data_IF_048270592979
#
_entry.id   IF_048270592979
#
_cell.length_a   1.000
_cell.length_b   1.000
_cell.length_c   1.000
_cell.angle_alpha   90.00
_cell.angle_beta   90.00
_cell.angle_gamma   90.00
#
_symmetry.space_group_name_H-M   'P 1'
#
loop_
_entity.id
_entity.type
_entity.pdbx_description
1 polymer ?
#
# COMPACT_ATOMS: atom_id res chain seq x y z
N UNK A 1 -24.86 -1.84 9.41
CA UNK A 1 -23.68 -1.48 9.24
C UNK A 1 -22.81 -2.21 8.19
N UNK A 2 -22.85 -1.82 7.16
CA UNK A 2 -22.37 -2.03 5.54
C UNK A 2 -20.60 -2.56 5.66
N UNK A 3 -20.06 -1.89 6.92
CA UNK A 3 -18.50 -3.06 6.49
C UNK A 3 -18.43 -3.33 7.99
N UNK A 4 -17.65 -4.51 8.24
CA UNK A 4 -17.19 -4.87 9.29
C UNK A 4 -16.01 -3.83 9.82
N UNK A 5 -15.85 -4.19 10.83
CA UNK A 5 -14.46 -3.80 11.68
C UNK A 5 -14.97 -1.90 12.33
N UNK A 6 -13.69 -1.51 12.66
CA UNK A 6 -13.83 -0.03 13.75
C UNK A 6 -13.58 0.52 12.44
N UNK A 7 -14.42 1.53 12.28
CA UNK A 7 -14.82 2.80 11.49
C UNK A 7 -13.73 3.83 11.65
N UNK A 8 -13.19 4.16 12.77
CA UNK A 8 -11.67 4.99 12.01
C UNK A 8 -10.45 4.38 11.49
N UNK A 9 -10.18 2.70 11.92
CA UNK A 9 -9.53 2.08 11.47
C UNK A 9 -9.76 1.32 9.51
N UNK A 10 -10.90 1.13 9.73
CA UNK A 10 -10.96 0.51 7.89
C UNK A 10 -11.25 1.66 7.24
N UNK A 11 -11.43 3.13 7.25
CA UNK A 11 -12.36 3.97 6.44
C UNK A 11 -13.28 3.80 5.54
N UNK A 12 -14.07 2.53 5.51
CA UNK A 12 -14.96 2.38 4.60
C UNK A 12 -15.80 2.97 5.21
N UNK A 13 -16.03 3.46 6.05
CA UNK A 13 -17.33 4.15 6.47
C UNK A 13 -17.35 5.24 7.36
N UNK A 14 -16.14 6.22 7.32
CA UNK A 14 -15.69 7.17 7.37
C UNK A 14 -15.75 8.24 6.67
N UNK A 15 -15.53 7.89 4.93
CA UNK A 15 -16.21 8.65 4.42
C UNK A 15 -17.33 9.65 4.62
N UNK A 16 -18.29 9.15 4.70
CA UNK A 16 -19.76 9.37 5.49
C UNK A 16 -19.87 9.92 6.70
N UNK A 17 -19.09 9.73 7.44
CA UNK A 17 -19.36 10.23 8.87
C UNK A 17 -18.64 11.66 9.50
N UNK A 18 -19.95 12.76 9.98
CA UNK A 18 -19.36 13.95 10.65
C UNK A 18 -18.26 14.04 11.48
N UNK A 19 -16.99 13.47 11.70
CA UNK A 19 -16.57 13.59 12.57
C UNK A 19 -14.99 13.30 11.81
N UNK A 20 -14.92 14.11 10.71
CA UNK A 20 -13.82 14.02 9.39
C UNK A 20 -12.51 14.50 10.00
N UNK A 21 -12.48 15.56 11.38
CA UNK A 21 -11.31 16.46 11.35
C UNK A 21 -10.31 16.44 12.84
N UNK A 22 -10.65 15.53 13.42
CA UNK A 22 -10.10 14.84 15.36
C UNK A 22 -9.32 13.73 15.29
N UNK A 23 -8.72 12.85 13.69
CA UNK A 23 -7.89 11.66 13.93
C UNK A 23 -6.55 11.77 13.40
N UNK A 24 -5.65 12.36 13.95
CA UNK A 24 -4.44 11.91 13.75
C UNK A 24 -3.64 10.64 13.85
N UNK A 25 -3.57 10.64 12.04
CA UNK A 25 -2.74 8.97 11.51
C UNK A 25 -1.41 9.64 10.96
N UNK A 26 -0.25 8.45 11.29
CA UNK A 26 0.64 8.69 11.08
C UNK A 26 0.98 7.35 10.39
N UNK A 27 1.17 7.04 8.88
CA UNK A 27 1.83 6.01 8.37
C UNK A 27 3.57 6.33 8.05
N UNK A 28 3.68 4.64 7.81
CA UNK A 28 4.81 4.27 7.43
C UNK A 28 4.68 3.54 6.46
N UNK A 29 4.95 3.80 4.96
CA UNK A 29 4.60 2.67 3.71
C UNK A 29 6.21 2.28 3.44
N UNK A 30 6.22 1.02 3.06
CA UNK A 30 7.67 0.46 2.24
C UNK A 30 6.82 -0.18 0.86
N UNK A 31 7.09 0.00 -0.35
CA UNK A 31 6.72 -0.47 -1.55
C UNK A 31 7.79 -1.66 -2.12
N UNK A 32 7.26 -2.92 -2.56
CA UNK A 32 8.46 -3.83 -3.12
C UNK A 32 7.99 -4.54 -4.46
N UNK A 33 8.40 -4.80 -5.32
CA UNK A 33 8.35 -4.96 -6.49
C UNK A 33 8.95 -6.32 -6.33
N UNK A 34 8.67 -7.40 -6.87
CA UNK A 34 8.80 -8.91 -7.20
C UNK A 34 9.71 -9.11 -8.78
N UNK A 35 10.59 -9.97 -8.50
CA UNK A 35 11.00 -10.43 -9.92
C UNK A 35 10.61 -11.51 -10.18
N UNK A 36 9.76 -11.73 -11.37
CA UNK A 36 9.40 -12.92 -11.85
C UNK A 36 9.81 -14.22 -11.63
N UNK A 37 11.40 -14.28 -12.16
CA UNK A 37 11.72 -15.81 -11.76
C UNK A 37 11.90 -15.98 -10.75
N UNK A 38 12.71 -15.26 -9.68
CA UNK A 38 13.34 -15.82 -8.03
C UNK A 38 11.99 -14.92 -6.92
N UNK A 39 11.13 -14.43 -7.16
CA UNK A 39 10.34 -13.58 -6.47
C UNK A 39 11.01 -13.13 -5.23
N UNK A 40 12.17 -12.51 -5.60
CA UNK A 40 13.35 -11.37 -4.87
C UNK A 40 12.48 -9.78 -5.21
N UNK A 41 12.61 -9.48 -3.59
CA UNK A 41 11.66 -8.55 -3.26
C UNK A 41 12.76 -7.19 -3.32
N UNK A 42 12.38 -6.27 -4.22
CA UNK A 42 14.10 -4.91 -4.34
C UNK A 42 12.35 -3.91 -3.90
N UNK A 43 13.33 -2.91 -3.06
CA UNK A 43 12.43 -1.37 -2.25
C UNK A 43 12.62 -1.03 -3.31
N UNK A 44 11.31 -0.08 -3.38
CA UNK A 44 11.33 0.98 -3.66
C UNK A 44 11.79 2.25 -2.94
N UNK A 45 12.20 3.19 -3.78
CA UNK A 45 12.39 4.93 -3.00
C UNK A 45 10.96 5.51 -3.62
N UNK A 46 9.64 5.36 -2.60
CA UNK A 46 8.42 6.48 -3.14
C UNK A 46 8.86 7.95 -3.35
N UNK A 47 9.48 8.25 -2.75
CA UNK A 47 9.86 9.91 -2.63
C UNK A 47 10.08 9.93 -4.42
N UNK A 48 10.87 8.85 -5.38
CA UNK A 48 11.22 9.38 -6.74
C UNK A 48 9.99 9.69 -7.45
N UNK A 49 8.87 9.11 -6.62
CA UNK A 49 7.41 8.79 -7.91
C UNK A 49 6.57 9.87 -7.05
N UNK A 50 6.72 10.01 -5.46
CA UNK A 50 5.76 10.64 -5.20
C UNK A 50 6.25 12.01 -4.46
N UNK A 51 5.19 13.49 -4.26
CA UNK A 51 5.75 14.21 -3.60
C UNK A 51 5.65 14.09 -1.84
N UNK A 52 6.39 14.67 -1.15
CA UNK A 52 5.96 14.40 0.11
C UNK A 52 4.64 14.54 0.73
N UNK A 53 3.71 15.08 0.11
CA UNK A 53 2.39 14.78 0.48
C UNK A 53 1.75 14.02 -0.03
N UNK A 54 1.94 13.34 -1.01
CA UNK A 54 1.22 12.11 -1.91
C UNK A 54 1.61 11.66 -0.99
N UNK A 55 3.04 11.27 -0.26
CA UNK A 55 3.28 9.81 0.07
C UNK A 55 2.94 9.80 1.65
N UNK A 56 2.97 10.97 2.13
CA UNK A 56 1.72 11.10 3.48
C UNK A 56 0.42 10.69 3.51
N UNK A 57 -0.43 10.86 2.22
CA UNK A 57 -1.54 10.94 1.98
C UNK A 57 -1.77 8.84 1.88
N UNK A 58 -0.68 8.87 0.70
CA UNK A 58 -1.09 7.16 0.36
C UNK A 58 -0.63 6.43 1.90
N UNK A 59 0.18 6.94 2.60
CA UNK A 59 0.65 5.72 3.54
C UNK A 59 -0.29 5.31 4.59
N UNK A 60 -2.36 6.05 4.47
CA UNK A 60 -3.11 6.04 5.58
C UNK A 60 -4.16 5.35 5.03
N UNK A 61 -4.26 6.27 3.24
CA UNK A 61 -5.39 5.99 2.63
C UNK A 61 -5.50 4.78 1.57
N UNK A 62 -6.18 3.80 2.11
CA UNK A 62 -6.68 1.91 1.56
C UNK A 62 -6.41 2.31 0.00
N UNK A 63 -7.29 3.37 -0.81
CA UNK A 63 -7.10 3.60 -2.10
C UNK A 63 -6.40 4.01 -2.89
N UNK A 64 -5.51 5.11 -2.07
CA UNK A 64 -4.42 5.75 -2.58
C UNK A 64 -2.93 5.21 -2.28
N UNK A 65 -3.08 3.59 -1.54
CA UNK A 65 -1.95 2.66 -1.47
C UNK A 65 -2.70 1.73 -2.77
N UNK A 66 -3.40 1.38 -2.83
CA UNK A 66 -4.15 0.32 -4.00
C UNK A 66 -3.56 1.20 -5.54
N UNK A 67 -4.04 2.57 -5.53
CA UNK A 67 -3.45 3.58 -6.54
C UNK A 67 -2.23 3.21 -7.14
N UNK A 68 -1.24 4.11 -5.83
CA UNK A 68 0.05 3.36 -6.06
C UNK A 68 0.88 2.70 -6.53
N UNK A 69 0.13 1.13 -5.79
CA UNK A 69 1.00 -0.26 -6.13
C UNK A 69 0.44 -0.71 -7.70
N UNK A 70 -0.87 0.10 -8.33
CA UNK A 70 -0.99 -0.30 -9.59
C UNK A 70 -0.10 0.53 -10.64
N UNK A 71 -0.16 2.09 -10.24
CA UNK A 71 1.02 2.69 -10.67
C UNK A 71 2.49 2.57 -10.88
N UNK A 72 2.97 2.00 -9.73
CA UNK A 72 4.13 0.89 -9.83
C UNK A 72 4.46 -0.39 -10.81
N UNK A 73 3.06 -0.81 -10.65
CA UNK A 73 3.21 -2.22 -11.77
C UNK A 73 3.33 -1.97 -13.07
N UNK A 74 2.77 -0.55 -13.47
CA UNK A 74 2.69 -0.31 -14.60
C UNK A 74 4.06 0.53 -14.84
N UNK A 75 4.50 1.41 -14.33
CA UNK A 75 5.70 1.84 -14.18
C UNK A 75 6.61 0.93 -14.48
N UNK A 76 6.86 -0.38 -14.37
CA UNK A 76 7.60 -1.11 -13.69
C UNK A 76 7.52 -2.20 -15.30
N UNK A 77 6.29 -2.12 -16.03
CA UNK A 77 6.26 -2.95 -17.12
C UNK A 77 6.83 -3.37 -17.95
N UNK A 78 7.60 -4.23 -18.52
CA UNK A 78 8.48 -4.79 -19.74
C UNK A 78 9.72 -4.04 -19.61
N UNK A 79 10.27 -3.42 -18.01
CA UNK A 79 11.67 -2.40 -17.59
C UNK A 79 12.52 -3.51 -17.19
N UNK A 80 13.68 -3.66 -17.23
CA UNK A 80 15.33 -3.95 -17.20
C UNK A 80 15.53 -3.26 -15.88
N UNK A 81 15.59 -3.59 -14.58
CA UNK A 81 16.45 -3.39 -13.71
C UNK A 81 17.83 -3.99 -13.29
N UNK A 82 19.00 -3.63 -13.77
CA UNK A 82 20.56 -3.57 -13.22
C UNK A 82 20.28 -4.06 -11.57
N UNK A 83 20.64 -4.90 -10.75
CA UNK A 83 21.07 -4.96 -9.25
C UNK A 83 22.39 -4.93 -9.26
N UNK A 84 22.79 -4.17 -8.03
CA UNK A 84 24.36 -4.22 -8.10
C UNK A 84 24.99 -4.89 -8.15
N UNK A 85 25.16 -6.15 -8.14
CA UNK A 85 25.97 -7.11 -8.44
C UNK A 85 25.80 -7.28 -10.04
N UNK A 86 25.71 -6.33 -11.14
CA UNK A 86 25.35 -6.33 -12.13
C UNK A 86 24.81 -7.44 -13.25
N UNK A 87 23.39 -8.00 -12.49
CA UNK A 87 22.50 -9.26 -12.78
C UNK A 87 21.53 -8.09 -13.07
N UNK A 88 21.03 -8.56 -14.50
CA UNK A 88 19.77 -7.95 -15.46
C UNK A 88 18.81 -8.41 -14.92
N UNK A 89 17.68 -7.87 -13.90
CA UNK A 89 16.55 -8.58 -14.13
C UNK A 89 15.75 -7.93 -15.10
N UNK A 90 14.56 -8.72 -16.08
CA UNK A 90 13.69 -8.35 -16.86
C UNK A 90 12.21 -8.45 -16.34
N UNK A 91 11.69 -7.23 -15.91
CA UNK A 91 10.46 -7.25 -15.57
C UNK A 91 9.33 -7.79 -16.77
N UNK A 92 8.20 -8.48 -15.99
CA UNK A 92 7.12 -8.77 -16.90
C UNK A 92 6.19 -8.10 -17.02
N UNK A 93 4.89 -8.63 -18.11
CA UNK A 93 4.06 -7.22 -18.59
C UNK A 93 2.98 -6.88 -17.05
N UNK A 94 2.95 -7.67 -15.61
CA UNK A 94 2.52 -6.97 -14.41
C UNK A 94 3.19 -7.71 -13.47
N UNK A 95 4.19 -6.86 -13.20
CA UNK A 95 5.13 -6.81 -11.90
C UNK A 95 4.50 -7.03 -10.97
N UNK A 96 4.34 -7.98 -9.44
CA UNK A 96 4.26 -8.39 -8.47
C UNK A 96 4.36 -7.53 -7.28
N UNK A 97 3.72 -6.58 -6.97
CA UNK A 97 3.36 -5.24 -6.27
C UNK A 97 3.33 -5.28 -4.60
N UNK A 98 3.71 -5.13 -3.39
CA UNK A 98 3.42 -5.85 -2.22
C UNK A 98 4.15 -4.84 -1.31
N UNK A 99 3.42 -4.35 -0.63
CA UNK A 99 3.42 -3.48 0.49
C UNK A 99 3.95 -4.02 1.71
N UNK A 100 4.82 -2.98 2.69
CA UNK A 100 4.62 -3.37 4.01
C UNK A 100 4.03 -1.72 4.76
N UNK A 101 3.18 -1.51 5.62
CA UNK A 101 2.68 -0.37 5.76
C UNK A 101 2.32 -0.70 8.01
N UNK A 102 2.77 0.42 7.86
CA UNK A 102 1.90 0.36 9.41
C UNK A 102 1.50 1.71 9.74
N UNK A 103 0.27 1.68 10.32
CA UNK A 103 0.10 3.48 10.59
C UNK A 103 -0.06 3.32 12.43
N UNK A 104 -0.07 4.39 13.00
CA UNK A 104 -0.58 4.66 14.32
C UNK A 104 -1.51 5.39 14.15
N UNK A 105 -2.41 5.40 15.14
CA UNK A 105 -3.35 6.05 15.55
C UNK A 105 -3.35 6.69 16.94
N UNK A 106 -3.33 7.94 17.31
CA UNK A 106 -3.80 9.00 18.29
C UNK A 106 -2.84 8.21 19.38
N UNK A 107 -1.65 8.43 18.97
CA UNK A 107 -0.42 7.67 20.01
C UNK A 107 -0.84 6.64 20.33
N UNK A 108 -1.25 5.99 20.14
CA UNK A 108 -1.36 4.30 20.70
C UNK A 108 -0.28 3.11 20.10
N UNK A 109 0.63 3.60 19.51
CA UNK A 109 1.95 2.85 18.57
C UNK A 109 1.33 2.40 17.45
N UNK A 110 2.42 2.36 16.33
CA UNK A 110 2.10 1.50 15.11
C UNK A 110 1.42 0.24 15.21
N UNK A 111 0.96 -0.26 14.73
CA UNK A 111 0.41 -1.41 13.87
C UNK A 111 0.04 -1.71 12.17
N UNK A 112 0.59 -3.18 11.83
CA UNK A 112 0.13 -3.03 10.52
C UNK A 112 -1.29 -2.67 10.01
N UNK A 113 -1.33 -2.54 8.89
CA UNK A 113 -2.04 -1.76 8.35
C UNK A 113 -2.62 -2.99 7.38
N UNK A 114 -1.99 -3.50 6.40
CA UNK A 114 -2.10 -4.10 5.69
C UNK A 114 -1.51 -5.80 5.74
N UNK A 115 -2.40 -6.17 4.78
CA UNK A 115 -1.20 -7.55 4.86
C UNK A 115 -0.06 -7.76 3.52
N UNK A 116 1.37 -7.59 3.95
CA UNK A 116 2.18 -7.71 2.98
C UNK A 116 2.66 -8.65 2.54
N UNK A 117 1.94 -9.77 2.42
CA UNK A 117 2.02 -11.22 1.51
C UNK A 117 0.91 -10.48 0.49
N UNK A 118 -0.37 -9.96 0.38
CA UNK A 118 -1.01 -9.77 -0.12
C UNK A 118 -0.44 -8.69 -1.82
N UNK A 119 -0.88 -9.60 -3.27
CA UNK A 119 -0.06 -8.65 -4.06
C UNK A 119 -1.45 -7.74 -4.42
N UNK A 120 -0.96 -6.47 -4.03
CA UNK A 120 -1.96 -5.46 -4.58
C UNK A 120 -1.81 -4.97 -5.84
N UNK A 121 -1.15 -5.43 -6.51
CA UNK A 121 -1.31 -5.05 -8.25
C UNK A 121 -1.97 -5.92 -9.09
N UNK A 122 -2.84 -6.85 -8.34
CA UNK A 122 -4.05 -8.05 -8.83
C UNK A 122 -5.36 -6.99 -8.32
N UNK A 123 -5.23 -6.49 -7.07
CA UNK A 123 -7.06 -6.04 -6.37
C UNK A 123 -7.40 -4.96 -7.36
N UNK A 124 -8.56 -5.51 -7.54
CA UNK A 124 -9.58 -4.40 -8.23
C UNK A 124 -9.83 -3.37 -7.76
N UNK A 125 -9.50 -2.02 -7.88
CA UNK A 125 -10.44 -0.92 -7.13
C UNK A 125 -11.78 -0.93 -7.13
N UNK A 126 -12.54 -0.80 -6.07
CA UNK A 126 -13.94 -0.54 -5.97
C UNK A 126 -14.00 -0.47 -4.47
N UNK A 127 -15.37 -0.14 -4.19
CA UNK A 127 -16.04 0.29 -2.83
C UNK A 127 -16.39 -0.68 -2.10
N UNK A 128 -16.39 -2.24 -2.56
CA UNK A 128 -16.48 -3.21 -1.79
C UNK A 128 -15.60 -3.51 -0.52
N UNK A 129 -15.49 -4.59 0.15
CA UNK A 129 -14.92 -4.96 1.30
C UNK A 129 -13.50 -4.96 1.40
N UNK A 130 -12.41 -4.21 1.51
CA UNK A 130 -10.75 -4.59 1.39
C UNK A 130 -10.73 -5.87 1.92
N UNK A 131 -10.32 -6.76 1.97
CA UNK A 131 -9.92 -7.62 2.96
C UNK A 131 -8.57 -8.04 3.07
N UNK A 132 -7.70 -7.11 1.94
CA UNK A 132 -6.33 -6.90 2.22
C UNK A 132 -5.81 -6.07 3.60
N UNK A 133 -7.24 -5.09 4.22
CA UNK A 133 -6.91 -4.06 5.29
C UNK A 133 -7.10 -5.62 6.71
N UNK A 134 -6.12 -4.89 7.36
CA UNK A 134 -5.92 -5.78 8.29
C UNK A 134 -6.79 -5.27 9.97
N UNK A 135 -7.35 -5.79 10.53
CA UNK A 135 -8.34 -5.47 11.74
C UNK A 135 -7.69 -4.48 12.88
N UNK A 136 -7.98 -3.69 13.42
CA UNK A 136 -6.60 -3.23 14.44
C UNK A 136 -7.54 -4.23 16.11
N UNK A 137 -6.84 -5.57 15.63
CA UNK A 137 -6.65 -6.37 16.93
C UNK A 137 -6.44 -5.47 18.04
N UNK A 138 -7.31 -5.32 19.04
CA UNK A 138 -7.22 -5.03 20.47
C UNK A 138 -5.91 -5.10 21.24
#
# INVERSE_FOLDING_TARGET
MLYPGKLFWTEQGYRFSWRVMLIEKAGYSQFYIHEPKMDRKMLIQNRDYLTPQQEKMMSTQPDMILQYAHFLSKTFKDSSIVESNGEIIKMGRNPKITADITVSLFNKGSRKFIDSKKNLSEIKRGFGNKEWILDYED
#
